data_IF_639996182012
#
_entry.id   IF_639996182012
#
_cell.length_a   1.000
_cell.length_b   1.000
_cell.length_c   1.000
_cell.angle_alpha   90.00
_cell.angle_beta   90.00
_cell.angle_gamma   90.00
#
_symmetry.space_group_name_H-M   'P 1'
#
loop_
_entity.id
_entity.type
_entity.pdbx_description
1 polymer ?
#
# COMPACT_ATOMS: atom_id res chain seq x y z
N UNK A 1 -20.58 21.21 -14.52
CA UNK A 1 -20.13 21.08 -13.23
C UNK A 1 -18.86 21.91 -13.13
N UNK A 2 -17.42 21.31 -13.78
CA UNK A 2 -16.66 21.94 -14.04
C UNK A 2 -16.05 23.76 -13.76
N UNK A 3 -17.13 24.08 -14.94
CA UNK A 3 -17.05 25.80 -14.43
C UNK A 3 -17.76 26.24 -12.60
N UNK A 4 -18.23 25.23 -12.35
CA UNK A 4 -18.80 25.59 -10.99
C UNK A 4 -17.82 25.42 -10.06
N UNK A 5 -16.59 25.12 -10.06
CA UNK A 5 -15.70 24.38 -9.18
C UNK A 5 -15.00 25.29 -8.77
N UNK A 6 -14.87 25.66 -10.13
CA UNK A 6 -13.83 27.00 -10.59
C UNK A 6 -13.83 28.12 -9.72
N UNK A 7 -15.69 28.55 -10.13
CA UNK A 7 -16.34 29.16 -9.43
C UNK A 7 -15.79 29.89 -8.31
N UNK A 8 -16.56 28.39 -7.67
CA UNK A 8 -16.60 28.67 -5.68
C UNK A 8 -14.32 28.91 -5.27
N UNK A 9 -14.10 27.96 -6.21
CA UNK A 9 -12.30 28.00 -5.98
C UNK A 9 -11.64 29.73 -5.51
N UNK A 10 -12.79 30.14 -6.99
CA UNK A 10 -12.00 31.85 -6.68
C UNK A 10 -13.06 32.66 -6.10
N UNK A 11 -13.90 32.36 -5.41
CA UNK A 11 -14.85 33.16 -4.57
C UNK A 11 -13.93 32.42 -2.76
N UNK A 12 -13.70 31.21 -2.32
CA UNK A 12 -12.50 31.44 -1.21
C UNK A 12 -11.29 31.92 -1.05
N UNK A 13 -10.48 32.78 -2.31
CA UNK A 13 -9.52 33.29 -2.45
C UNK A 13 -10.27 34.73 -2.21
N UNK A 14 -11.28 35.16 -1.78
CA UNK A 14 -11.71 36.32 -1.82
C UNK A 14 -12.49 36.31 -0.21
N UNK A 15 -12.48 35.45 0.48
CA UNK A 15 -13.53 35.39 1.45
C UNK A 15 -12.45 35.33 2.56
N UNK A 16 -12.45 36.01 3.79
CA UNK A 16 -11.84 36.16 4.78
C UNK A 16 -11.67 34.35 5.28
N UNK A 17 -12.94 33.33 5.51
CA UNK A 17 -12.43 32.03 5.40
C UNK A 17 -10.89 31.36 4.99
N UNK A 18 -10.23 30.67 6.04
CA UNK A 18 -9.22 30.19 5.77
C UNK A 18 -9.73 28.67 5.66
N UNK A 19 -9.81 28.80 4.02
CA UNK A 19 -10.45 27.12 3.71
C UNK A 19 -8.69 26.58 3.00
N UNK A 20 -8.85 25.50 3.20
CA UNK A 20 -7.30 24.95 2.40
C UNK A 20 -8.12 23.62 1.49
N UNK A 21 -7.82 23.76 0.20
CA UNK A 21 -8.00 22.58 -0.59
C UNK A 21 -7.27 21.50 -0.94
N UNK A 22 -6.97 20.28 -0.15
CA UNK A 22 -6.09 18.94 -0.89
C UNK A 22 -6.91 18.37 -1.84
N UNK A 23 -5.89 18.06 -2.95
CA UNK A 23 -6.70 17.25 -4.25
C UNK A 23 -5.44 16.25 -4.72
N UNK A 24 -6.49 15.07 -4.79
CA UNK A 24 -5.13 13.41 -5.00
C UNK A 24 -5.39 13.23 -6.78
N UNK A 25 -4.47 13.28 -7.21
CA UNK A 25 -4.54 12.40 -8.94
C UNK A 25 -3.98 11.30 -9.02
N UNK A 26 -3.88 10.69 -9.35
CA UNK A 26 -3.07 9.15 -10.32
C UNK A 26 -2.41 9.74 -11.81
N UNK A 27 -3.42 10.44 -12.22
CA UNK A 27 -3.25 11.31 -14.12
C UNK A 27 -3.29 12.62 -13.88
N UNK A 28 -2.24 13.28 -13.53
CA UNK A 28 -2.14 14.56 -13.72
C UNK A 28 -1.90 15.23 -14.89
N UNK A 29 -1.81 14.44 -15.70
CA UNK A 29 -1.47 15.12 -17.56
C UNK A 29 -3.10 15.08 -17.94
N UNK A 30 -3.71 14.55 -17.39
CA UNK A 30 -5.20 14.68 -17.62
C UNK A 30 -6.04 16.07 -16.91
N UNK A 31 -5.17 16.96 -16.06
CA UNK A 31 -5.80 17.65 -15.44
C UNK A 31 -5.92 18.96 -16.78
N UNK A 32 -6.85 19.75 -16.35
CA UNK A 32 -6.63 21.09 -17.35
C UNK A 32 -6.09 22.06 -16.94
N UNK A 33 -5.58 23.08 -17.54
CA UNK A 33 -4.97 24.70 -17.01
C UNK A 33 -5.50 25.16 -16.35
N UNK A 34 -7.09 24.99 -16.28
CA UNK A 34 -7.44 25.73 -15.85
C UNK A 34 -7.57 25.28 -14.12
N UNK A 35 -7.34 24.24 -13.75
CA UNK A 35 -7.28 23.74 -12.35
C UNK A 35 -6.38 23.51 -12.34
N UNK A 36 -4.85 23.77 -13.06
CA UNK A 36 -3.43 23.67 -12.48
C UNK A 36 -3.53 24.75 -11.96
N UNK A 37 -3.94 25.52 -12.52
CA UNK A 37 -3.65 27.16 -11.70
C UNK A 37 -4.32 27.82 -10.39
N UNK A 38 -5.11 27.10 -10.40
CA UNK A 38 -6.07 27.30 -8.86
C UNK A 38 -5.18 26.16 -7.93
N UNK A 39 -4.77 25.40 -7.75
CA UNK A 39 -3.92 24.12 -7.19
C UNK A 39 -2.41 24.71 -7.48
N UNK A 40 -2.29 25.90 -6.61
CA UNK A 40 -0.68 26.30 -6.80
C UNK A 40 0.40 25.72 -6.30
N UNK A 41 0.37 24.59 -4.92
CA UNK A 41 1.01 23.82 -4.17
C UNK A 41 0.91 22.59 -4.90
N UNK A 42 1.47 21.67 -5.64
CA UNK A 42 1.58 20.45 -5.89
C UNK A 42 2.81 19.73 -5.31
N UNK A 43 2.97 18.24 -4.65
CA UNK A 43 3.86 18.14 -4.18
C UNK A 43 3.62 16.71 -5.26
N UNK A 44 4.95 16.18 -5.92
CA UNK A 44 5.10 14.57 -6.08
C UNK A 44 5.04 13.62 -4.89
N UNK A 45 4.26 12.58 -4.73
CA UNK A 45 4.25 11.34 -3.86
C UNK A 45 4.98 10.15 -4.55
N UNK A 46 6.31 10.52 -4.09
CA UNK A 46 7.02 9.15 -4.94
C UNK A 46 6.89 7.86 -4.30
N UNK A 47 7.25 6.81 -4.90
CA UNK A 47 7.70 5.45 -4.01
C UNK A 47 8.20 5.40 -2.83
N UNK A 48 7.64 4.60 -1.92
CA UNK A 48 8.30 4.91 -0.91
C UNK A 48 9.98 4.39 -0.87
N UNK A 49 10.80 4.91 -0.49
CA UNK A 49 12.22 4.77 0.25
C UNK A 49 12.54 3.04 0.74
N UNK A 50 13.45 2.50 1.04
CA UNK A 50 13.70 1.64 1.46
C UNK A 50 13.37 1.66 3.04
N UNK A 51 13.85 2.61 3.90
CA UNK A 51 13.50 2.71 5.33
C UNK A 51 11.73 2.89 5.45
N UNK A 52 11.11 3.92 4.44
CA UNK A 52 9.75 3.63 4.79
C UNK A 52 9.21 2.02 4.17
N UNK A 53 9.27 1.53 3.70
CA UNK A 53 9.33 0.21 3.26
C UNK A 53 9.20 -0.63 4.52
N UNK A 54 10.58 -0.91 4.84
CA UNK A 54 10.69 -1.63 5.91
C UNK A 54 10.13 -1.57 7.35
N UNK A 55 9.27 0.08 7.71
CA UNK A 55 8.77 0.67 8.63
C UNK A 55 7.22 -0.12 7.74
N UNK A 56 6.50 0.05 7.00
CA UNK A 56 5.48 -0.41 6.11
C UNK A 56 5.48 -1.87 6.42
N UNK A 57 6.37 -2.82 5.93
CA UNK A 57 6.38 -4.43 6.15
C UNK A 57 6.30 -4.55 7.76
N UNK A 58 6.76 -3.83 8.41
CA UNK A 58 6.88 -3.97 9.91
C UNK A 58 5.27 -3.84 10.43
N UNK A 59 4.78 -2.62 10.17
CA UNK A 59 3.27 -2.08 10.76
C UNK A 59 2.59 -3.50 10.46
N UNK A 60 2.38 -3.79 8.45
CA UNK A 60 1.37 -4.53 8.48
C UNK A 60 1.79 -5.84 8.78
N UNK A 61 2.69 -6.60 9.20
CA UNK A 61 3.21 -7.69 9.43
C UNK A 61 4.46 -7.48 10.83
N UNK A 62 3.94 -7.40 12.03
CA UNK A 62 4.82 -7.05 13.13
C UNK A 62 5.25 -8.18 13.49
N UNK A 63 6.33 -8.48 14.29
CA UNK A 63 6.89 -9.96 15.39
C UNK A 63 6.13 -10.77 15.41
N UNK A 64 4.93 -10.20 16.02
CA UNK A 64 3.42 -10.44 17.09
C UNK A 64 2.44 -9.76 16.82
N UNK A 65 1.34 -10.09 16.21
CA UNK A 65 -0.01 -9.64 15.67
C UNK A 65 -0.94 -10.26 16.45
N UNK A 66 -1.68 -9.26 17.23
CA UNK A 66 -2.94 -9.89 17.92
C UNK A 66 -4.13 -9.51 17.97
N UNK A 67 -4.48 -9.92 16.52
CA UNK A 67 -6.11 -9.55 16.28
C UNK A 67 -6.66 -10.54 16.79
N UNK A 68 -8.55 -9.81 16.74
CA UNK A 68 -9.45 -10.74 16.56
C UNK A 68 -9.78 -11.94 17.89
N UNK A 69 -8.30 -12.05 18.86
CA UNK A 69 -8.17 -13.21 19.45
C UNK A 69 -7.05 -14.54 18.91
N UNK A 70 -6.22 -14.08 17.60
CA UNK A 70 -5.84 -14.99 16.88
C UNK A 70 -3.96 -14.60 17.13
N UNK A 71 -3.90 -15.23 17.41
CA UNK A 71 -2.34 -14.74 17.23
C UNK A 71 -1.13 -14.95 16.47
N UNK A 72 -0.70 -13.92 15.13
CA UNK A 72 0.10 -14.34 14.01
C UNK A 72 1.81 -14.59 14.51
N UNK A 73 2.78 -15.23 14.72
CA UNK A 73 3.93 -14.83 14.96
C UNK A 73 4.78 -14.91 13.53
N UNK A 74 5.56 -13.36 13.25
CA UNK A 74 6.72 -13.53 12.32
C UNK A 74 8.06 -13.26 12.84
N UNK A 75 8.83 -13.66 11.43
CA UNK A 75 10.23 -13.87 11.91
C UNK A 75 10.55 -13.53 10.53
N UNK A 76 10.69 -11.90 10.36
CA UNK A 76 11.33 -11.31 9.22
C UNK A 76 12.39 -10.78 8.91
N UNK A 77 13.34 -10.77 8.19
CA UNK A 77 14.32 -9.80 7.89
C UNK A 77 13.86 -8.45 7.42
N UNK A 78 13.23 -7.73 7.84
CA UNK A 78 12.69 -6.20 7.32
C UNK A 78 13.47 -5.56 6.30
N UNK A 79 15.02 -5.43 6.48
CA UNK A 79 15.65 -4.97 5.69
C UNK A 79 15.85 -5.77 4.29
N UNK A 80 16.17 -6.92 4.36
CA UNK A 80 16.51 -7.58 3.34
C UNK A 80 15.17 -7.73 2.43
N UNK A 81 13.96 -7.51 3.09
CA UNK A 81 12.35 -7.55 2.31
C UNK A 81 12.46 -6.33 1.91
N UNK A 82 12.49 -5.16 2.24
CA UNK A 82 13.10 -3.88 1.81
C UNK A 82 13.41 -3.68 0.73
N UNK A 83 14.61 -4.46 0.35
CA UNK A 83 15.67 -4.33 -0.73
C UNK A 83 14.55 -4.91 -1.70
N UNK A 84 14.49 -6.37 -1.55
CA UNK A 84 13.49 -6.98 -2.38
C UNK A 84 12.06 -6.40 -3.47
N UNK A 85 11.90 -5.42 -2.50
CA UNK A 85 10.63 -4.76 -2.47
C UNK A 85 10.82 -3.85 -3.36
N UNK A 86 12.36 -3.30 -4.18
CA UNK A 86 11.99 -2.03 -4.79
C UNK A 86 10.99 -1.94 -5.77
N UNK A 87 10.62 -1.02 -6.26
CA UNK A 87 9.66 -0.10 -6.90
C UNK A 87 8.04 -0.44 -6.79
N UNK A 88 7.78 -1.20 -5.46
CA UNK A 88 6.66 -1.53 -4.94
C UNK A 88 6.02 -0.24 -4.49
N UNK A 89 4.61 -0.11 -5.10
CA UNK A 89 3.58 1.30 -4.11
C UNK A 89 3.32 0.78 -2.73
N UNK A 90 2.86 1.69 -2.11
CA UNK A 90 2.41 1.18 -0.40
C UNK A 90 1.57 0.13 -0.57
N UNK A 91 0.24 0.21 -1.32
CA UNK A 91 -0.85 -0.66 -1.54
C UNK A 91 -0.17 -2.61 -2.13
N UNK A 92 0.82 -2.04 -2.60
CA UNK A 92 1.49 -3.91 -3.04
C UNK A 92 2.34 -4.31 -2.28
N UNK A 93 2.88 -3.16 -1.25
CA UNK A 93 3.62 -4.14 0.10
C UNK A 93 2.51 -4.60 1.09
N UNK A 94 1.19 -3.47 0.82
CA UNK A 94 -0.29 -4.03 1.92
C UNK A 94 -0.36 -5.48 1.54
N UNK A 95 -0.63 -5.61 0.26
CA UNK A 95 -1.02 -6.93 -0.84
C UNK A 95 -0.11 -8.05 -0.27
N UNK A 96 1.40 -7.92 -0.41
CA UNK A 96 1.92 -9.53 -0.05
C UNK A 96 2.56 -9.06 1.19
N UNK A 97 1.94 -8.02 2.23
CA UNK A 97 2.00 -8.80 3.76
C UNK A 97 0.67 -9.45 4.07
N UNK A 98 -0.59 -8.90 3.45
CA UNK A 98 -2.02 -9.59 3.66
C UNK A 98 -1.66 -10.75 2.80
N UNK A 99 -1.21 -11.48 2.20
CA UNK A 99 -0.97 -12.76 1.85
C UNK A 99 0.16 -13.58 1.93
N UNK A 100 1.28 -12.99 2.89
CA UNK A 100 1.89 -13.54 3.24
C UNK A 100 1.36 -14.12 4.89
N UNK A 101 0.29 -13.43 5.38
CA UNK A 101 -0.62 -13.76 6.58
C UNK A 101 -1.43 -14.70 6.30
N UNK A 102 -1.74 -14.64 5.23
CA UNK A 102 -3.07 -15.58 4.67
C UNK A 102 -2.25 -17.04 4.36
N UNK A 103 -0.94 -16.91 4.06
CA UNK A 103 -0.22 -18.23 3.90
C UNK A 103 -1.07 -19.52 5.30
N UNK A 104 -0.63 -19.30 6.44
CA UNK A 104 -1.01 -20.53 7.58
C UNK A 104 -2.23 -20.75 7.71
N UNK A 105 -2.99 -19.49 7.24
CA UNK A 105 -4.29 -19.73 7.08
C UNK A 105 -5.04 -20.98 6.30
N UNK A 106 -4.38 -20.54 4.79
CA UNK A 106 -4.73 -21.38 3.81
C UNK A 106 -4.09 -22.75 4.11
N UNK A 107 -3.26 -23.22 4.89
CA UNK A 107 -2.80 -24.48 5.07
C UNK A 107 -3.79 -25.05 5.96
N UNK A 108 -3.99 -24.49 6.96
CA UNK A 108 -4.95 -25.00 8.14
C UNK A 108 -6.76 -25.25 7.79
N UNK A 109 -7.29 -24.52 6.47
CA UNK A 109 -8.02 -24.70 5.52
C UNK A 109 -8.21 -26.31 4.60
N UNK A 110 -7.16 -26.17 3.85
CA UNK A 110 -6.36 -27.53 3.19
C UNK A 110 -6.51 -28.41 4.32
N UNK A 111 -6.02 -28.71 5.40
CA UNK A 111 -5.87 -29.95 6.68
C UNK A 111 -7.50 -29.92 6.71
N UNK A 112 -8.33 -29.01 7.46
CA UNK A 112 -9.72 -29.49 8.01
C UNK A 112 -10.36 -30.14 6.65
N UNK A 113 -10.39 -29.83 5.37
CA UNK A 113 -11.23 -30.10 4.26
C UNK A 113 -10.70 -31.69 4.25
N UNK A 114 -9.15 -32.06 3.84
CA UNK A 114 -8.75 -33.07 3.96
C UNK A 114 -9.34 -34.17 4.79
N UNK A 115 -9.31 -33.77 6.20
CA UNK A 115 -10.03 -34.35 7.33
C UNK A 115 -11.59 -34.58 7.61
N UNK A 116 -12.01 -35.15 6.59
CA UNK A 116 -13.37 -34.98 6.29
C UNK A 116 -13.96 -36.68 6.68
N UNK A 117 -13.40 -37.60 7.44
CA UNK A 117 -13.66 -38.97 7.93
C UNK A 117 -13.09 -39.38 8.78
N UNK A 118 -13.68 -39.19 10.19
CA UNK A 118 -13.31 -40.41 11.21
C UNK A 118 -12.72 -39.98 12.33
N UNK A 119 -11.91 -38.63 12.78
CA UNK A 119 -11.15 -39.14 13.77
C UNK A 119 -11.54 -37.35 14.86
N UNK A 120 -12.42 -37.98 16.18
CA UNK A 120 -13.37 -36.94 17.10
C UNK A 120 -11.81 -35.92 17.13
N UNK A 121 -10.55 -36.14 17.06
CA UNK A 121 -9.89 -35.17 17.79
C UNK A 121 -8.93 -33.60 17.10
N UNK A 122 -10.25 -33.05 17.29
CA UNK A 122 -9.85 -31.58 16.54
C UNK A 122 -8.53 -31.33 16.91
N UNK A 123 -7.34 -31.04 15.96
CA UNK A 123 -5.94 -30.93 16.59
C UNK A 123 -5.97 -29.35 16.81
N UNK A 124 -5.44 -28.89 17.96
CA UNK A 124 -5.51 -27.33 18.64
C UNK A 124 -4.67 -26.81 17.24
N UNK A 125 -5.82 -25.49 16.58
CA UNK A 125 -5.00 -25.25 15.23
C UNK A 125 -4.70 -23.51 15.65
N UNK A 126 -3.14 -24.15 15.67
CA UNK A 126 -1.68 -22.83 15.83
C UNK A 126 -1.53 -22.33 14.77
N UNK A 127 -1.74 -21.09 14.38
CA UNK A 127 -0.84 -20.56 13.43
C UNK A 127 0.21 -20.69 13.18
N UNK A 128 1.23 -21.58 11.83
CA UNK A 128 2.60 -21.66 11.82
C UNK A 128 2.69 -20.03 11.79
N UNK A 129 4.46 -19.83 12.28
CA UNK A 129 5.08 -18.56 12.28
C UNK A 129 5.39 -18.34 10.92
N UNK A 130 5.29 -17.29 10.31
CA UNK A 130 5.67 -16.71 8.66
C UNK A 130 6.90 -16.35 8.80
N UNK A 131 7.45 -17.30 8.06
CA UNK A 131 9.27 -16.86 7.84
C UNK A 131 9.20 -15.93 6.94
N UNK A 132 10.99 -15.46 6.76
CA UNK A 132 10.92 -14.56 5.27
C UNK A 132 11.30 -15.42 3.70
N UNK A 133 11.43 -16.16 4.31
CA UNK A 133 10.96 -17.94 3.28
C UNK A 133 9.74 -17.25 2.52
N UNK A 134 8.53 -17.50 3.50
CA UNK A 134 7.22 -17.38 3.09
C UNK A 134 6.99 -16.35 2.27
N UNK A 135 7.73 -15.01 2.53
CA UNK A 135 7.54 -13.57 2.44
C UNK A 135 7.87 -13.61 1.28
N UNK A 136 9.07 -14.18 1.09
CA UNK A 136 10.01 -14.17 -0.38
C UNK A 136 8.98 -14.99 -1.86
N UNK A 137 8.53 -15.80 -1.71
CA UNK A 137 7.35 -16.45 -2.02
C UNK A 137 6.36 -16.20 -2.52
N UNK A 138 5.82 -14.83 -1.31
CA UNK A 138 4.99 -14.52 -1.62
C UNK A 138 5.11 -13.14 -2.91
N UNK A 139 6.25 -13.00 -2.45
CA UNK A 139 6.39 -11.71 -4.07
C UNK A 139 7.17 -12.00 -5.35
N UNK A 140 7.10 -13.20 -5.42
CA UNK A 140 7.40 -14.02 -6.31
C UNK A 140 6.06 -13.47 -7.07
N UNK A 141 5.01 -13.73 -6.97
CA UNK A 141 3.59 -13.65 -7.03
C UNK A 141 3.09 -12.47 -6.99
N UNK A 142 3.32 -11.19 -6.06
CA UNK A 142 2.88 -10.09 -6.03
C UNK A 142 3.50 -9.37 -6.97
N UNK A 143 3.86 -9.13 -7.99
CA UNK A 143 4.68 -8.01 -8.92
C UNK A 143 4.33 -6.61 -8.39
N UNK A 144 5.61 -5.21 -8.82
CA UNK A 144 5.00 -3.95 -8.53
C UNK A 144 3.93 -3.59 -9.45
N UNK A 145 3.23 -2.89 -9.07
CA UNK A 145 1.93 -2.04 -9.97
C UNK A 145 2.63 -0.71 -10.93
N UNK A 146 3.32 -0.27 -9.98
CA UNK A 146 3.83 1.40 -10.45
C UNK A 146 4.57 1.45 -11.41
N UNK A 147 5.39 0.37 -11.53
CA UNK A 147 7.35 0.29 -12.10
C UNK A 147 7.13 1.30 -13.40
N UNK A 148 6.12 1.23 -14.20
CA UNK A 148 6.03 1.87 -15.47
C UNK A 148 5.72 3.25 -15.78
N UNK A 149 5.25 3.74 -14.29
CA UNK A 149 4.93 5.29 -14.66
C UNK A 149 5.55 6.04 -14.35
N UNK A 150 6.73 5.54 -13.48
CA UNK A 150 7.97 6.45 -12.84
C UNK A 150 8.26 7.92 -13.59
N UNK A 151 8.56 7.36 -15.00
CA UNK A 151 9.40 8.20 -15.67
C UNK A 151 8.47 9.26 -16.24
N UNK A 152 7.05 9.49 -16.52
CA UNK A 152 5.72 9.74 -16.63
C UNK A 152 5.65 11.01 -15.52
N UNK A 153 5.87 10.26 -14.06
CA UNK A 153 5.53 11.20 -12.87
C UNK A 153 6.88 12.14 -12.70
N UNK A 154 7.92 11.33 -12.65
CA UNK A 154 8.97 12.63 -13.13
C UNK A 154 9.51 13.70 -13.58
N UNK A 155 9.12 13.48 -15.57
CA UNK A 155 8.70 14.44 -16.20
C UNK A 155 7.93 15.20 -16.04
N UNK A 156 6.44 15.01 -15.77
CA UNK A 156 5.27 15.71 -15.14
C UNK A 156 6.01 16.94 -13.98
N UNK A 157 6.80 16.41 -13.06
CA UNK A 157 7.19 17.00 -11.57
C UNK A 157 8.17 18.29 -12.08
N UNK A 158 8.87 17.70 -13.03
CA UNK A 158 10.26 18.58 -13.76
C UNK A 158 9.31 19.68 -14.70
N UNK A 159 7.80 19.76 -15.12
CA UNK A 159 7.46 20.43 -15.91
C UNK A 159 6.70 21.31 -14.94
N UNK A 160 5.39 20.88 -13.98
CA UNK A 160 4.68 21.12 -13.22
C UNK A 160 5.10 21.36 -11.83
N UNK A 161 6.14 21.19 -11.51
CA UNK A 161 6.55 21.09 -9.87
C UNK A 161 6.56 22.71 -9.35
N UNK A 162 5.76 23.45 -8.50
CA UNK A 162 5.79 23.72 -7.70
C UNK A 162 6.48 24.11 -6.37
N UNK A 163 8.16 24.93 -6.45
CA UNK A 163 8.53 24.99 -5.12
C UNK A 163 7.79 25.79 -3.94
#
# INVERSE_FOLDING_TARGET
MKTELLVQMDGLARSDDLVFVLAASNLPWELDHAMLRRLEKRILVSLPSSPARQAMISHWLPPLSCTGGVELRTVLDYEALAKEMEGYSGSDIRLACKEAAMRPVRKIFDALESHQDDDTDMPAIQLETVTTADFLNVIEHTKPSARNLMDRYTAWEREYQSV
#
